data_IF_563592523798
#
_entry.id   IF_563592523798
#
_cell.length_a   1.000
_cell.length_b   1.000
_cell.length_c   1.000
_cell.angle_alpha   90.00
_cell.angle_beta   90.00
_cell.angle_gamma   90.00
#
_symmetry.space_group_name_H-M   'P 1'
#
loop_
_entity.id
_entity.type
_entity.pdbx_description
1 polymer ?
#
# COMPACT_ATOMS: atom_id res chain seq x y z
N UNK A 1 23.95 -29.00 -6.85
CA UNK A 1 23.94 -28.53 -5.61
C UNK A 1 23.50 -26.94 -5.87
N UNK A 2 22.86 -26.29 -5.38
CA UNK A 2 22.08 -25.07 -5.72
C UNK A 2 23.34 -23.96 -4.84
N UNK A 3 24.05 -24.46 -3.54
CA UNK A 3 25.07 -23.59 -3.24
C UNK A 3 26.01 -23.47 -3.75
N UNK A 4 26.17 -24.47 -5.01
CA UNK A 4 27.70 -23.98 -5.91
C UNK A 4 26.90 -22.65 -6.85
N UNK A 5 25.64 -22.27 -7.25
CA UNK A 5 25.17 -21.67 -8.29
C UNK A 5 25.10 -20.15 -7.51
N UNK A 6 25.89 -19.75 -6.41
CA UNK A 6 25.62 -18.83 -5.32
C UNK A 6 26.83 -18.20 -5.89
N UNK A 7 27.88 -18.35 -6.34
CA UNK A 7 29.45 -17.48 -6.81
C UNK A 7 29.09 -17.10 -8.47
N UNK A 8 28.07 -17.33 -8.96
CA UNK A 8 28.04 -16.84 -10.80
C UNK A 8 27.00 -16.24 -11.34
N UNK A 9 25.97 -15.62 -9.84
CA UNK A 9 25.12 -14.57 -9.70
C UNK A 9 24.93 -13.10 -9.51
N UNK A 10 25.43 -12.26 -10.63
CA UNK A 10 25.50 -11.01 -10.35
C UNK A 10 23.91 -10.55 -10.16
N UNK A 11 23.22 -10.15 -9.02
CA UNK A 11 21.98 -10.00 -8.68
C UNK A 11 21.49 -8.36 -8.81
N UNK A 12 20.69 -8.33 -9.75
CA UNK A 12 20.80 -6.73 -9.81
C UNK A 12 18.84 -6.84 -9.98
N UNK A 13 17.93 -7.48 -10.32
CA UNK A 13 17.16 -8.03 -10.66
C UNK A 13 16.26 -9.43 -10.80
N UNK A 14 14.75 -9.53 -10.32
CA UNK A 14 14.35 -11.18 -10.80
C UNK A 14 14.97 -11.24 -12.30
N UNK A 15 15.30 -12.36 -12.15
CA UNK A 15 15.89 -13.33 -13.26
C UNK A 15 15.19 -14.60 -13.47
N UNK A 16 14.88 -15.07 -14.57
CA UNK A 16 14.74 -16.02 -15.06
C UNK A 16 16.21 -17.36 -15.36
N UNK A 17 16.29 -18.08 -14.87
CA UNK A 17 17.08 -18.95 -15.53
C UNK A 17 16.56 -20.40 -15.94
N UNK A 18 16.94 -21.00 -17.15
CA UNK A 18 16.66 -22.12 -17.42
C UNK A 18 17.26 -22.94 -17.28
N UNK A 19 17.23 -24.55 -16.76
CA UNK A 19 17.75 -25.74 -16.57
C UNK A 19 18.36 -25.95 -17.97
N UNK A 20 19.65 -26.91 -18.55
CA UNK A 20 19.84 -27.40 -19.44
C UNK A 20 20.62 -28.43 -18.90
N UNK A 21 20.91 -30.22 -19.62
CA UNK A 21 21.13 -30.65 -19.22
C UNK A 21 22.13 -30.91 -20.63
N UNK A 22 23.43 -30.85 -19.95
CA UNK A 22 24.73 -30.94 -20.97
C UNK A 22 24.68 -33.05 -21.49
N UNK A 23 24.39 -33.15 -22.23
CA UNK A 23 24.69 -34.46 -23.36
C UNK A 23 25.63 -34.63 -24.04
N UNK A 24 26.67 -35.66 -23.77
CA UNK A 24 28.11 -35.62 -24.64
C UNK A 24 27.95 -36.96 -24.89
N UNK A 25 27.94 -37.04 -26.87
CA UNK A 25 27.80 -38.38 -27.62
C UNK A 25 28.57 -38.09 -28.90
N UNK A 26 29.35 -38.75 -28.73
CA UNK A 26 30.29 -38.78 -30.04
C UNK A 26 31.35 -38.37 -29.83
N UNK A 27 31.37 -37.46 -29.06
CA UNK A 27 32.89 -36.24 -28.69
C UNK A 27 31.33 -34.66 -29.08
N UNK A 28 30.92 -34.77 -29.44
CA UNK A 28 29.75 -33.35 -29.19
C UNK A 28 28.92 -33.26 -28.31
N UNK A 29 29.08 -31.70 -27.32
CA UNK A 29 28.74 -31.60 -26.28
C UNK A 29 27.11 -30.98 -27.21
N UNK A 30 26.11 -30.95 -26.40
CA UNK A 30 24.94 -30.87 -26.61
C UNK A 30 23.99 -30.04 -25.45
N UNK A 31 23.21 -29.00 -25.50
CA UNK A 31 22.91 -28.12 -24.51
C UNK A 31 20.98 -29.14 -24.80
N UNK A 32 20.65 -29.52 -23.53
CA UNK A 32 19.27 -30.12 -23.96
C UNK A 32 18.69 -28.86 -22.67
N UNK A 33 17.64 -28.39 -23.34
CA UNK A 33 16.22 -28.10 -22.12
C UNK A 33 15.70 -28.81 -21.35
N UNK A 34 15.78 -28.90 -20.50
CA UNK A 34 14.94 -29.94 -19.42
C UNK A 34 13.70 -29.24 -19.48
N UNK A 35 12.37 -30.35 -19.90
CA UNK A 35 11.04 -29.96 -19.89
C UNK A 35 10.23 -30.88 -19.19
N UNK A 36 9.51 -30.55 -17.98
CA UNK A 36 8.32 -31.20 -17.56
C UNK A 36 7.60 -31.71 -18.22
N UNK A 37 7.44 -33.13 -18.60
CA UNK A 37 6.62 -34.02 -19.25
C UNK A 37 5.24 -34.40 -18.69
N UNK A 38 5.43 -34.44 -17.13
CA UNK A 38 4.77 -35.11 -16.45
C UNK A 38 3.30 -34.30 -15.70
N UNK A 39 3.41 -33.04 -15.93
CA UNK A 39 1.97 -32.12 -15.72
C UNK A 39 1.56 -31.54 -16.72
N UNK A 40 0.23 -31.42 -16.91
CA UNK A 40 -0.56 -29.72 -17.77
C UNK A 40 -0.52 -28.78 -17.25
N UNK A 41 0.48 -27.98 -17.87
CA UNK A 41 0.98 -26.58 -17.46
C UNK A 41 -0.10 -26.22 -16.38
N UNK A 42 0.78 -26.22 -15.14
CA UNK A 42 0.10 -25.39 -14.25
C UNK A 42 1.18 -23.99 -13.94
N UNK A 43 0.84 -22.93 -13.85
CA UNK A 43 1.69 -21.62 -13.82
C UNK A 43 2.65 -21.96 -12.92
N UNK A 44 3.92 -21.46 -13.13
CA UNK A 44 5.31 -21.68 -11.92
C UNK A 44 4.58 -21.26 -10.79
N UNK A 45 3.24 -20.95 -10.76
CA UNK A 45 2.82 -20.63 -9.36
C UNK A 45 2.39 -22.09 -8.19
N UNK A 46 2.81 -23.09 -9.18
CA UNK A 46 2.08 -24.40 -8.61
C UNK A 46 3.11 -25.33 -8.24
N UNK A 47 4.28 -24.87 -8.44
CA UNK A 47 5.88 -25.76 -8.58
C UNK A 47 6.71 -25.64 -7.35
N UNK A 48 6.81 -26.39 -6.30
CA UNK A 48 7.40 -25.87 -4.96
C UNK A 48 8.53 -27.09 -4.85
N UNK A 49 8.88 -27.82 -5.94
CA UNK A 49 9.49 -28.60 -5.40
C UNK A 49 10.68 -28.28 -4.20
N UNK A 50 11.71 -27.37 -4.71
CA UNK A 50 13.10 -26.78 -3.97
C UNK A 50 12.55 -25.00 -3.41
N UNK A 51 12.39 -24.94 -2.29
CA UNK A 51 12.74 -23.52 -1.71
C UNK A 51 13.64 -23.38 -0.92
N UNK A 52 15.05 -22.87 -1.63
CA UNK A 52 15.90 -22.70 -0.58
C UNK A 52 16.07 -21.66 -0.66
N UNK A 53 16.20 -21.15 0.15
CA UNK A 53 16.51 -19.36 0.97
C UNK A 53 17.96 -19.28 0.73
N UNK A 54 18.01 -18.08 -0.37
CA UNK A 54 19.72 -17.87 -1.03
C UNK A 54 19.99 -16.12 0.26
N UNK A 55 20.31 -16.31 1.36
CA UNK A 55 20.92 -15.47 1.96
C UNK A 55 22.42 -14.62 1.21
N UNK A 56 22.30 -13.41 1.05
CA UNK A 56 23.53 -12.95 0.99
C UNK A 56 24.47 -12.03 1.99
N UNK A 57 25.72 -12.75 1.97
CA UNK A 57 26.70 -12.30 3.65
C UNK A 57 26.69 -10.74 3.59
N UNK A 58 26.84 -10.57 4.85
CA UNK A 58 26.35 -9.73 5.59
C UNK A 58 27.22 -8.52 4.83
N UNK A 59 28.12 -8.72 4.14
CA UNK A 59 29.99 -7.48 3.83
C UNK A 59 29.23 -7.04 2.68
N UNK A 60 28.44 -6.92 1.46
CA UNK A 60 27.75 -6.88 0.58
C UNK A 60 26.84 -4.95 1.60
N UNK A 61 27.35 -3.90 1.06
CA UNK A 61 26.63 -2.86 1.22
C UNK A 61 25.31 -2.33 0.60
N UNK A 62 24.79 -3.32 0.32
CA UNK A 62 23.44 -3.56 -0.09
C UNK A 62 22.40 -4.65 0.70
N UNK A 63 21.71 -3.72 1.51
CA UNK A 63 20.44 -4.57 2.23
C UNK A 63 20.16 -6.19 1.86
N UNK A 64 20.72 -7.08 3.27
CA UNK A 64 19.74 -8.31 2.71
C UNK A 64 18.62 -8.28 2.42
N UNK A 65 18.22 -8.50 0.57
CA UNK A 65 17.13 -8.68 0.48
C UNK A 65 17.04 -10.36 1.17
N UNK A 66 15.85 -10.73 0.88
CA UNK A 66 16.14 -12.63 1.20
C UNK A 66 15.53 -13.01 -0.16
N UNK A 67 16.60 -13.39 -1.05
CA UNK A 67 15.67 -13.95 -2.46
C UNK A 67 16.01 -15.34 -2.55
N UNK A 68 15.11 -15.89 -2.87
CA UNK A 68 14.21 -17.34 -2.79
C UNK A 68 14.33 -18.05 -4.68
N UNK A 69 14.91 -18.81 -4.92
CA UNK A 69 15.29 -19.72 -5.69
C UNK A 69 13.93 -20.66 -5.75
N UNK A 70 13.14 -20.38 -7.18
CA UNK A 70 11.94 -20.85 -7.19
C UNK A 70 11.78 -22.17 -8.50
N UNK A 71 11.97 -23.16 -8.62
CA UNK A 71 11.94 -24.29 -9.36
C UNK A 71 10.20 -23.95 -10.24
N UNK A 72 10.37 -23.64 -11.40
CA UNK A 72 9.21 -23.41 -12.23
C UNK A 72 9.29 -24.25 -13.53
N UNK A 73 7.81 -24.04 -14.32
CA UNK A 73 8.19 -24.27 -15.35
C UNK A 73 7.65 -23.25 -15.96
N UNK A 74 8.38 -22.69 -17.30
CA UNK A 74 7.50 -21.32 -18.27
C UNK A 74 6.39 -22.22 -19.50
N UNK A 75 5.50 -20.93 -20.05
CA UNK A 75 4.55 -21.29 -20.60
C UNK A 75 5.03 -22.19 -22.19
N UNK A 76 6.29 -22.61 -21.94
CA UNK A 76 6.21 -23.82 -22.97
C UNK A 76 7.03 -25.08 -22.22
N UNK A 77 6.63 -25.53 -21.27
CA UNK A 77 7.27 -26.47 -20.27
C UNK A 77 8.35 -26.70 -19.92
N UNK A 78 9.51 -25.55 -20.50
CA UNK A 78 11.16 -25.66 -19.52
C UNK A 78 11.06 -25.33 -18.19
N UNK A 79 11.71 -26.19 -17.65
CA UNK A 79 12.28 -26.22 -16.19
C UNK A 79 13.24 -24.91 -15.94
N UNK A 80 12.62 -24.01 -15.34
CA UNK A 80 13.45 -22.84 -15.15
C UNK A 80 13.62 -22.31 -13.22
N UNK A 81 14.47 -21.61 -13.20
CA UNK A 81 14.63 -21.25 -11.73
C UNK A 81 14.56 -19.55 -12.13
N UNK A 82 13.15 -19.15 -10.95
CA UNK A 82 13.28 -18.02 -10.58
C UNK A 82 13.31 -17.81 -9.16
N UNK A 83 14.74 -16.56 -9.68
CA UNK A 83 15.07 -15.95 -8.26
C UNK A 83 13.88 -14.61 -8.20
N UNK A 84 13.38 -14.65 -6.96
CA UNK A 84 12.43 -13.26 -6.32
C UNK A 84 13.14 -13.30 -5.12
N UNK A 85 12.40 -12.30 -4.73
CA UNK A 85 12.28 -11.88 -2.91
C UNK A 85 11.34 -12.01 -2.32
N UNK A 86 11.71 -13.02 -1.02
CA UNK A 86 10.29 -13.72 -0.74
C UNK A 86 9.22 -12.76 -0.79
N UNK A 87 9.41 -11.47 -0.47
CA UNK A 87 7.81 -11.11 -0.46
C UNK A 87 6.81 -11.21 -1.81
N UNK A 88 7.57 -11.07 -3.00
CA UNK A 88 7.72 -11.31 -4.15
C UNK A 88 6.79 -12.74 -4.26
N UNK A 89 7.43 -13.63 -3.93
CA UNK A 89 7.20 -15.24 -3.98
C UNK A 89 5.96 -14.98 -3.49
N UNK A 90 5.66 -14.69 -1.97
CA UNK A 90 4.39 -14.98 -1.51
C UNK A 90 3.39 -14.21 -1.71
N UNK A 91 3.76 -13.10 -2.13
CA UNK A 91 2.74 -12.62 -3.07
C UNK A 91 1.89 -13.28 -3.85
N UNK A 92 2.89 -13.76 -5.29
CA UNK A 92 2.67 -14.68 -6.03
C UNK A 92 1.88 -16.04 -5.79
N UNK A 93 2.51 -16.88 -5.06
CA UNK A 93 2.26 -18.26 -4.71
C UNK A 93 1.07 -18.09 -3.80
N UNK A 94 0.95 -17.60 -2.83
CA UNK A 94 -0.18 -17.79 -1.67
C UNK A 94 -1.22 -16.61 -1.70
N UNK A 95 -2.84 -17.30 -2.30
CA UNK A 95 -3.70 -16.61 -2.35
C UNK A 95 -3.84 -16.31 -0.53
N UNK A 96 -4.23 -14.90 -0.88
CA UNK A 96 -4.79 -14.42 0.88
C UNK A 96 -5.99 -13.19 0.31
N UNK A 97 -7.02 -13.44 -0.04
CA UNK A 97 -7.87 -12.40 -0.13
C UNK A 97 -9.07 -12.31 1.50
N UNK A 98 -9.52 -11.51 1.20
CA UNK A 98 -10.63 -10.70 2.31
C UNK A 98 -12.01 -10.89 2.10
N UNK A 99 -12.88 -12.04 2.51
CA UNK A 99 -14.03 -11.93 2.57
C UNK A 99 -15.09 -11.12 3.08
N UNK A 100 -15.01 -11.16 4.25
CA UNK A 100 -15.49 -9.80 4.72
C UNK A 100 -14.91 -9.40 6.31
N UNK A 101 -15.36 -8.41 6.60
CA UNK A 101 -15.08 -7.73 7.70
C UNK A 101 -16.00 -7.00 8.34
N UNK A 102 -16.11 -7.00 9.70
CA UNK A 102 -17.32 -6.34 10.61
C UNK A 102 -16.68 -6.21 11.86
N UNK A 103 -16.45 -4.79 12.92
CA UNK A 103 -16.58 -4.45 13.80
C UNK A 103 -17.48 -4.24 14.56
N UNK A 104 -17.76 -4.53 15.45
CA UNK A 104 -19.28 -4.40 16.36
C UNK A 104 -18.49 -4.97 17.84
N UNK A 105 -19.31 -4.25 18.84
CA UNK A 105 -19.19 -4.59 20.43
C UNK A 105 -17.84 -4.42 21.07
N UNK A 106 -16.76 -3.65 20.34
CA UNK A 106 -15.54 -4.32 20.90
C UNK A 106 -14.72 -4.95 20.42
N UNK A 107 -15.35 -6.32 18.90
CA UNK A 107 -15.44 -7.20 18.76
C UNK A 107 -14.54 -7.19 17.37
N UNK A 108 -13.42 -7.15 16.86
CA UNK A 108 -13.18 -7.56 15.34
C UNK A 108 -13.29 -8.75 14.57
N UNK A 109 -14.53 -9.08 13.68
CA UNK A 109 -14.80 -10.00 13.38
C UNK A 109 -13.93 -10.60 11.72
N UNK A 110 -12.84 -10.88 11.33
CA UNK A 110 -12.66 -11.27 9.85
C UNK A 110 -12.81 -12.68 9.38
N UNK A 111 -12.83 -12.24 7.85
CA UNK A 111 -13.00 -14.03 7.12
C UNK A 111 -12.22 -13.55 6.22
N UNK A 112 -11.49 -14.33 5.36
CA UNK A 112 -10.71 -14.51 4.69
C UNK A 112 -10.16 -16.15 3.65
N UNK A 113 -10.40 -15.96 2.30
CA UNK A 113 -9.88 -17.15 2.09
C UNK A 113 -8.43 -17.31 1.75
N UNK A 114 -7.89 -18.16 2.07
CA UNK A 114 -5.97 -18.78 2.17
C UNK A 114 -6.09 -19.98 1.57
N UNK A 115 -5.16 -19.97 0.35
CA UNK A 115 -4.57 -21.17 0.08
C UNK A 115 -2.52 -20.75 0.11
N UNK A 116 -3.24 -22.48 1.09
CA UNK A 116 -1.82 -22.49 1.89
C UNK A 116 -0.57 -23.37 0.98
N UNK A 117 -0.68 -23.70 -0.41
CA UNK A 117 0.03 -24.54 -1.00
C UNK A 117 0.90 -25.51 -0.22
N UNK A 118 2.05 -25.33 0.02
CA UNK A 118 2.59 -26.47 0.86
C UNK A 118 2.91 -26.10 2.32
N UNK A 119 2.35 -24.55 2.68
CA UNK A 119 2.74 -23.79 3.95
C UNK A 119 1.27 -24.81 5.00
N UNK A 120 1.49 -24.67 6.16
CA UNK A 120 0.79 -24.95 7.44
C UNK A 120 0.10 -23.66 7.94
N UNK A 121 -1.15 -23.39 7.89
CA UNK A 121 -1.93 -22.34 8.24
C UNK A 121 -1.39 -22.58 9.84
N UNK A 122 -0.99 -21.30 10.56
CA UNK A 122 -0.69 -21.45 12.07
C UNK A 122 -1.28 -20.37 12.89
N UNK A 123 -1.47 -19.18 12.53
CA UNK A 123 -2.29 -18.01 13.11
C UNK A 123 -2.36 -17.06 12.98
N UNK A 124 -3.54 -16.52 13.13
CA UNK A 124 -3.58 -14.67 12.35
C UNK A 124 -3.21 -13.83 13.40
N UNK A 125 -2.52 -12.80 13.30
CA UNK A 125 -2.36 -11.65 14.52
C UNK A 125 -2.85 -10.36 13.85
N UNK A 126 -2.44 -9.20 15.14
CA UNK A 126 -2.91 -7.92 14.53
C UNK A 126 -1.35 -7.21 15.19
N UNK A 127 -0.83 -6.97 14.75
CA UNK A 127 0.82 -6.41 15.12
C UNK A 127 1.04 -4.72 14.58
N UNK A 128 1.84 -4.32 15.89
CA UNK A 128 1.83 -2.69 15.34
C UNK A 128 2.75 -2.37 14.60
N UNK A 129 3.07 -2.08 13.49
CA UNK A 129 3.89 -1.44 12.64
C UNK A 129 5.00 -0.47 13.40
N UNK A 130 5.69 -0.67 14.16
CA UNK A 130 7.08 -0.11 14.47
C UNK A 130 8.48 -0.87 13.79
N UNK A 131 8.82 0.62 13.30
CA UNK A 131 10.61 -0.36 13.19
C UNK A 131 11.44 -0.08 13.71
N UNK A 132 11.36 0.57 14.78
CA UNK A 132 12.12 0.90 15.71
C UNK A 132 12.00 -0.12 17.34
N UNK A 133 11.07 -0.75 17.40
CA UNK A 133 10.93 -1.37 18.64
C UNK A 133 11.55 -2.71 18.37
N UNK A 134 12.40 -2.91 19.68
CA UNK A 134 13.54 -4.39 20.03
C UNK A 134 12.20 -5.43 19.96
N UNK A 135 10.43 -4.81 20.96
CA UNK A 135 9.82 -5.47 21.22
C UNK A 135 8.43 -5.22 20.03
N UNK A 136 8.10 -6.55 19.05
CA UNK A 136 6.79 -6.50 18.65
C UNK A 136 5.31 -6.82 19.40
N UNK A 137 4.59 -5.71 19.60
CA UNK A 137 3.94 -5.58 19.73
C UNK A 137 2.55 -6.71 19.21
N UNK A 138 2.15 -7.57 19.68
CA UNK A 138 1.62 -8.62 18.75
C UNK A 138 0.10 -9.16 19.52
N UNK A 139 -1.14 -9.33 18.93
CA UNK A 139 -2.32 -9.76 19.38
C UNK A 139 -2.76 -10.81 18.51
N UNK A 140 -2.69 -11.99 19.25
CA UNK A 140 -2.86 -13.25 17.99
C UNK A 140 -5.01 -12.94 18.42
N UNK A 141 -5.50 -13.20 17.06
CA UNK A 141 -6.88 -13.65 16.72
C UNK A 141 -7.13 -14.54 17.13
N UNK A 142 -8.25 -14.71 18.05
CA UNK A 142 -9.24 -16.53 17.87
C UNK A 142 -9.47 -16.60 16.30
N UNK A 143 -9.21 -18.24 16.15
CA UNK A 143 -9.71 -18.83 15.25
C UNK A 143 -11.45 -19.12 15.27
N UNK A 144 -12.21 -18.87 15.18
CA UNK A 144 -13.83 -19.38 15.04
C UNK A 144 -14.06 -20.74 14.54
N UNK A 145 -13.32 -20.72 13.10
CA UNK A 145 -13.40 -21.88 12.41
C UNK A 145 -12.50 -21.54 10.94
N UNK A 146 -12.23 -23.16 10.77
CA UNK A 146 -11.62 -23.21 9.28
C UNK A 146 -12.56 -24.45 8.72
N UNK A 147 -12.44 -23.96 7.44
CA UNK A 147 -12.93 -24.74 6.89
C UNK A 147 -12.68 -25.07 5.17
N UNK A 148 -12.31 -26.24 4.68
CA UNK A 148 -11.65 -26.55 3.53
C UNK A 148 -12.73 -26.62 2.12
N UNK A 149 -11.66 -25.84 1.05
CA UNK A 149 -12.67 -25.89 -0.38
C UNK A 149 -11.83 -26.46 -1.06
N UNK A 150 -11.70 -27.59 -1.44
CA UNK A 150 -10.14 -27.40 -2.09
C UNK A 150 -9.25 -27.10 -1.79
N UNK A 151 -8.46 -26.91 -2.51
CA UNK A 151 -7.27 -26.18 -2.09
C UNK A 151 -7.06 -24.70 -1.35
N UNK A 152 -8.60 -23.95 -1.08
CA UNK A 152 -8.67 -22.81 -0.47
C UNK A 152 -9.19 -23.45 1.23
N UNK A 153 -8.63 -22.50 1.80
CA UNK A 153 -9.08 -22.37 3.58
C UNK A 153 -10.09 -21.38 3.93
N UNK A 154 -11.25 -21.43 4.04
CA UNK A 154 -11.95 -20.18 4.57
C UNK A 154 -11.68 -20.09 6.39
N UNK A 155 -11.38 -19.13 6.54
CA UNK A 155 -10.91 -19.10 7.73
C UNK A 155 -11.54 -17.60 8.57
N UNK A 156 -12.69 -18.18 9.73
CA UNK A 156 -12.88 -17.19 10.76
C UNK A 156 -12.12 -16.84 11.52
N UNK A 157 -11.75 -15.00 12.19
CA UNK A 157 -10.81 -15.18 13.08
C UNK A 157 -12.02 -14.17 14.11
N UNK A 158 -11.79 -13.21 15.29
CA UNK A 158 -12.02 -12.99 16.17
C UNK A 158 -10.65 -11.68 16.78
N UNK A 159 -10.88 -10.85 17.32
CA UNK A 159 -10.06 -10.05 18.53
C UNK A 159 -11.31 -9.50 18.95
N UNK A 160 -10.52 -9.39 20.43
CA UNK A 160 -11.27 -8.63 21.46
C UNK A 160 -10.52 -7.14 21.37
N UNK A 161 -11.37 -5.81 20.87
CA UNK A 161 -10.41 -4.38 20.67
C UNK A 161 -10.39 -4.30 22.14
N UNK A 162 -11.07 -4.65 23.25
CA UNK A 162 -11.21 -3.82 24.25
C UNK A 162 -9.41 -4.53 25.29
N UNK A 163 -8.73 -5.90 24.75
CA UNK A 163 -7.53 -6.29 25.11
C UNK A 163 -6.46 -5.61 24.77
N UNK A 164 -6.47 -4.78 23.68
CA UNK A 164 -5.21 -4.41 23.12
C UNK A 164 -5.21 -3.33 23.66
N UNK A 165 -3.57 -3.54 23.89
CA UNK A 165 -2.99 -1.57 24.32
C UNK A 165 -2.77 -1.18 23.54
N UNK A 166 -3.36 -0.21 22.85
CA UNK A 166 -3.28 0.87 21.65
C UNK A 166 -2.16 1.61 21.89
N UNK A 167 -1.39 1.38 20.95
CA UNK A 167 -0.29 2.46 20.49
C UNK A 167 -0.68 2.92 18.95
N UNK A 168 -0.58 4.68 18.98
CA UNK A 168 -1.21 5.63 17.84
C UNK A 168 -0.21 4.84 16.61
N UNK A 169 -1.30 5.56 15.35
CA UNK A 169 -0.98 4.90 13.64
C UNK A 169 -0.92 3.40 13.35
N UNK A 170 -0.48 2.68 12.99
CA UNK A 170 -0.49 1.79 11.91
C UNK A 170 -0.23 0.46 12.65
N UNK A 171 -1.76 -0.45 12.21
CA UNK A 171 -1.17 -2.12 12.96
C UNK A 171 -1.81 -3.00 11.79
N UNK A 172 -1.30 -3.94 11.44
CA UNK A 172 -0.62 -5.23 10.01
C UNK A 172 -1.61 -6.31 10.78
N UNK A 173 -2.29 -6.51 9.65
CA UNK A 173 -2.20 -8.20 9.60
C UNK A 173 -1.84 -9.10 9.26
N UNK A 174 -1.00 -9.97 9.86
CA UNK A 174 -0.22 -11.16 9.28
C UNK A 174 -0.78 -12.11 9.37
N UNK A 175 -1.48 -12.46 8.40
CA UNK A 175 -1.18 -14.18 8.54
C UNK A 175 0.13 -15.33 9.02
N UNK A 176 0.15 -16.11 9.57
CA UNK A 176 1.62 -16.73 9.79
C UNK A 176 1.11 -18.07 9.21
N UNK A 177 2.00 -18.37 8.15
CA UNK A 177 2.10 -20.26 7.24
C UNK A 177 3.35 -20.64 7.97
N UNK A 178 3.63 -22.04 8.54
CA UNK A 178 5.12 -22.45 8.87
C UNK A 178 4.98 -23.27 7.38
N UNK A 179 6.45 -23.35 7.23
CA UNK A 179 6.89 -24.17 6.11
C UNK A 179 7.58 -25.09 6.78
N UNK A 180 7.25 -26.70 6.26
CA UNK A 180 7.80 -27.81 6.80
C UNK A 180 9.41 -27.93 5.98
N UNK A 181 9.67 -27.53 4.97
CA UNK A 181 10.85 -28.11 4.19
C UNK A 181 11.79 -26.75 4.43
N UNK A 182 11.75 -25.79 5.33
CA UNK A 182 12.92 -24.99 6.14
C UNK A 182 12.53 -25.10 7.54
N UNK A 183 11.36 -25.42 7.89
CA UNK A 183 10.98 -24.67 9.69
C UNK A 183 10.96 -23.48 9.68
N UNK A 184 10.36 -22.63 8.30
CA UNK A 184 10.47 -21.17 8.97
C UNK A 184 8.61 -21.11 9.07
N UNK A 185 8.97 -19.77 9.84
CA UNK A 185 7.33 -18.65 9.68
C UNK A 185 7.47 -18.21 8.83
N UNK A 186 6.30 -17.88 7.96
CA UNK A 186 6.27 -16.64 6.80
C UNK A 186 5.05 -15.96 7.20
N UNK A 187 5.30 -14.72 6.87
CA UNK A 187 4.33 -13.62 7.63
C UNK A 187 3.81 -13.16 5.86
N UNK A 188 2.42 -13.79 5.90
CA UNK A 188 1.50 -12.75 4.56
C UNK A 188 0.61 -11.85 4.99
N UNK A 189 0.04 -10.89 4.23
CA UNK A 189 -0.63 -9.98 4.18
C UNK A 189 -1.93 -10.05 3.86
N UNK A 190 -3.44 -9.67 3.95
CA UNK A 190 -4.32 -10.31 3.41
C UNK A 190 -4.84 -9.38 2.61
N UNK A 191 -4.78 -9.55 1.17
CA UNK A 191 -5.24 -9.00 0.13
C UNK A 191 -6.91 -8.19 -0.23
N UNK A 192 -7.34 -6.91 -0.38
CA UNK A 192 -8.43 -6.34 -0.59
C UNK A 192 -8.84 -6.22 -2.28
N UNK A 193 -9.97 -6.32 -2.73
CA UNK A 193 -10.70 -6.42 -4.17
C UNK A 193 -10.71 -5.30 -3.89
N UNK A 194 -11.15 -4.62 -5.59
CA UNK A 194 -11.61 -3.10 -5.59
C UNK A 194 -12.56 -3.21 -4.78
N UNK A 195 -13.82 -3.88 -4.97
CA UNK A 195 -14.88 -3.96 -4.13
C UNK A 195 -14.63 -3.28 -2.89
N UNK A 196 -14.05 -4.39 -2.29
CA UNK A 196 -14.05 -4.32 -0.65
C UNK A 196 -13.01 -2.47 -0.54
N UNK A 197 -12.02 -2.28 -1.04
CA UNK A 197 -11.60 -0.95 -1.14
C UNK A 197 -12.58 -0.08 -1.37
N UNK A 198 -13.13 -0.07 -2.18
CA UNK A 198 -14.89 0.90 -2.41
C UNK A 198 -15.57 0.93 -1.54
N UNK A 199 -15.78 -0.56 -0.53
CA UNK A 199 -16.87 -0.48 0.64
C UNK A 199 -16.05 0.00 2.02
N UNK A 200 -14.71 -0.08 2.00
CA UNK A 200 -13.81 0.18 3.13
C UNK A 200 -14.33 2.04 3.00
N UNK A 201 -14.53 2.75 2.38
CA UNK A 201 -14.56 4.23 2.33
C UNK A 201 -15.85 4.29 3.56
N UNK A 202 -17.25 3.32 3.18
CA UNK A 202 -18.10 3.46 4.16
C UNK A 202 -17.83 2.86 5.43
N UNK A 203 -17.37 1.88 5.87
CA UNK A 203 -16.87 1.34 7.02
C UNK A 203 -16.23 1.96 8.07
N UNK A 204 -16.16 3.37 7.64
CA UNK A 204 -16.03 4.25 8.67
C UNK A 204 -17.03 4.73 9.79
N UNK A 205 -18.47 4.14 9.83
CA UNK A 205 -19.37 4.23 10.39
C UNK A 205 -19.31 2.58 10.99
N UNK A 206 -18.34 1.83 11.21
CA UNK A 206 -18.20 0.48 11.86
C UNK A 206 -16.82 1.04 12.50
N UNK A 207 -16.24 1.86 12.68
CA UNK A 207 -14.69 1.86 14.03
C UNK A 207 -14.83 1.56 14.70
N UNK A 208 -14.34 0.81 15.70
CA UNK A 208 -14.42 0.67 17.30
C UNK A 208 -13.36 2.39 17.55
N UNK A 209 -14.82 2.79 18.31
CA UNK A 209 -14.28 4.22 19.45
C UNK A 209 -13.58 3.83 20.40
N UNK A 210 -12.81 4.15 21.27
CA UNK A 210 -12.22 4.37 22.26
C UNK A 210 -12.61 5.14 23.40
N UNK A 211 -12.95 5.86 24.58
CA UNK A 211 -13.06 6.83 25.04
C UNK A 211 -11.98 7.45 25.41
N UNK A 212 -10.77 7.54 25.12
CA UNK A 212 -10.39 8.51 24.79
C UNK A 212 -9.78 9.60 23.60
N UNK A 213 -11.26 9.27 22.69
CA UNK A 213 -11.50 10.04 21.61
C UNK A 213 -11.03 9.37 19.96
N UNK A 214 -10.41 8.52 20.03
CA UNK A 214 -9.18 7.76 19.74
C UNK A 214 -10.07 6.67 18.82
N UNK A 215 -9.88 6.39 17.30
CA UNK A 215 -10.77 5.11 16.89
C UNK A 215 -10.04 4.12 16.00
N UNK A 216 -10.36 3.36 16.00
CA UNK A 216 -9.49 2.11 15.35
C UNK A 216 -10.10 1.99 14.26
N UNK A 217 -9.96 2.14 13.00
CA UNK A 217 -10.37 1.54 11.57
C UNK A 217 -9.78 0.69 10.63
N UNK A 218 -10.13 0.11 9.55
CA UNK A 218 -9.28 -0.88 8.97
C UNK A 218 -9.09 0.63 7.52
N UNK A 219 -8.04 0.15 6.92
CA UNK A 219 -7.33 1.19 5.74
C UNK A 219 -6.94 -0.24 5.19
N UNK A 220 -6.46 0.47 3.59
CA UNK A 220 -6.02 -0.83 2.52
C UNK A 220 -4.30 0.31 1.94
N UNK A 221 -3.18 -0.38 1.96
CA UNK A 221 -1.58 -0.34 2.30
C UNK A 221 -1.89 0.39 0.54
N UNK A 222 -0.78 0.66 0.08
CA UNK A 222 0.26 0.64 -1.46
C UNK A 222 0.14 -0.67 -1.82
N UNK A 223 0.07 -1.69 -1.55
CA UNK A 223 0.40 -3.42 -1.69
C UNK A 223 -1.18 -3.27 -2.41
N UNK A 224 -2.17 -2.79 -1.71
CA UNK A 224 -3.64 -3.20 -2.04
C UNK A 224 -3.99 -4.70 -0.22
N UNK A 225 -3.27 -4.47 0.50
CA UNK A 225 -3.28 -5.11 1.57
C UNK A 225 -4.36 -4.47 3.13
N UNK A 226 -5.04 -5.96 3.71
CA UNK A 226 -5.40 -4.85 4.63
C UNK A 226 -4.46 -4.79 5.33
N UNK A 227 -4.88 -3.34 6.59
CA UNK A 227 -4.18 -2.54 7.88
C UNK A 227 -5.05 -1.84 8.33
N UNK A 228 -5.00 -1.47 9.65
CA UNK A 228 -5.74 -0.87 10.07
C UNK A 228 -5.15 0.62 10.80
N UNK A 229 -5.45 1.46 11.38
CA UNK A 229 -5.18 3.13 11.76
C UNK A 229 -5.74 3.08 13.09
N UNK A 230 -4.89 3.52 14.62
CA UNK A 230 -5.26 3.88 15.80
C UNK A 230 -5.18 5.15 15.73
N UNK A 231 -5.96 5.89 15.51
CA UNK A 231 -5.75 7.58 16.18
C UNK A 231 -6.84 8.46 16.86
N UNK A 232 -6.57 9.75 16.77
CA UNK A 232 -7.72 10.60 16.85
C UNK A 232 -8.32 10.91 15.66
N UNK A 233 -9.53 11.05 15.62
CA UNK A 233 -10.34 11.86 15.30
C UNK A 233 -10.15 13.79 14.54
N UNK A 234 -9.86 13.72 13.46
CA UNK A 234 -9.74 14.72 13.09
C UNK A 234 -10.66 15.91 13.04
N UNK A 235 -10.46 16.95 12.64
CA UNK A 235 -11.15 17.88 12.10
C UNK A 235 -12.17 17.66 10.53
N UNK A 236 -11.22 16.38 9.91
CA UNK A 236 -11.93 16.59 8.42
C UNK A 236 -12.12 15.11 7.96
N UNK A 237 -12.83 14.45 9.31
CA UNK A 237 -13.01 13.20 9.03
C UNK A 237 -14.61 13.09 9.07
N UNK A 238 -15.36 13.99 9.51
CA UNK A 238 -16.55 13.96 9.17
C UNK A 238 -17.44 13.85 7.84
N UNK A 239 -18.97 13.69 8.07
CA UNK A 239 -19.65 13.26 6.60
C UNK A 239 -19.80 14.52 5.69
N UNK A 240 -19.75 15.63 6.60
CA UNK A 240 -19.93 16.83 5.45
C UNK A 240 -18.61 16.87 5.04
N UNK A 241 -17.66 16.61 4.82
CA UNK A 241 -16.11 16.52 4.21
C UNK A 241 -16.53 15.69 2.63
N UNK A 242 -17.10 14.72 3.23
CA UNK A 242 -17.90 14.00 2.19
C UNK A 242 -18.72 14.22 1.43
N UNK A 243 -19.35 15.22 1.53
CA UNK A 243 -20.80 15.74 0.81
C UNK A 243 -20.07 16.71 0.12
N UNK A 244 -19.05 17.25 0.96
CA UNK A 244 -18.57 18.47 0.09
C UNK A 244 -16.92 18.03 -1.44
N UNK A 245 -16.65 16.98 -1.32
CA UNK A 245 -15.79 15.88 -1.45
C UNK A 245 -16.89 15.44 -3.06
N UNK A 246 -18.32 15.06 -2.77
CA UNK A 246 -18.97 14.70 -3.97
C UNK A 246 -19.95 16.23 -4.39
N UNK A 247 -19.57 17.54 -4.04
CA UNK A 247 -20.60 18.59 -4.42
C UNK A 247 -19.07 18.79 -5.37
N UNK A 248 -17.73 18.86 -4.82
CA UNK A 248 -16.97 19.46 -5.98
C UNK A 248 -16.50 18.55 -6.63
N UNK A 249 -16.36 17.32 -7.07
CA UNK A 249 -16.56 16.69 -8.14
C UNK A 249 -17.12 16.55 -9.04
N UNK A 250 -19.07 17.03 -8.79
CA UNK A 250 -19.86 16.92 -9.34
C UNK A 250 -19.87 18.58 -10.56
N UNK A 251 -19.49 19.46 -9.34
CA UNK A 251 -19.48 20.90 -10.40
C UNK A 251 -17.67 21.02 -10.87
N UNK A 252 -16.78 20.03 -10.95
CA UNK A 252 -16.20 19.98 -11.48
C UNK A 252 -16.11 19.17 -13.01
N UNK A 253 -17.19 17.97 -12.72
CA UNK A 253 -17.39 17.45 -13.93
C UNK A 253 -18.31 18.33 -14.72
N UNK A 254 -19.39 19.06 -14.09
CA UNK A 254 -20.09 19.58 -14.90
C UNK A 254 -19.35 20.90 -15.91
N UNK A 255 -18.14 21.87 -15.27
CA UNK A 255 -17.67 22.78 -16.34
C UNK A 255 -15.87 22.40 -16.13
N UNK A 256 -15.84 20.85 -16.44
CA UNK A 256 -14.88 20.32 -16.89
C UNK A 256 -13.41 21.69 -17.68
N UNK A 257 -13.73 21.60 -18.64
CA UNK A 257 -13.63 22.34 -19.66
C UNK A 257 -12.90 23.59 -18.81
N UNK A 258 -13.92 24.47 -18.76
CA UNK A 258 -13.83 25.85 -17.77
C UNK A 258 -12.89 25.72 -17.26
N UNK A 259 -12.54 24.55 -16.09
CA UNK A 259 -11.89 24.62 -15.48
C UNK A 259 -10.20 23.97 -15.58
N UNK A 260 -10.22 23.45 -16.31
CA UNK A 260 -8.97 22.96 -17.20
C UNK A 260 -8.61 24.43 -17.80
N UNK A 261 -9.12 24.83 -18.79
CA UNK A 261 -8.51 26.31 -19.43
C UNK A 261 -7.66 26.79 -18.36
N UNK A 262 -7.88 26.92 -16.94
CA UNK A 262 -7.68 27.91 -16.08
C UNK A 262 -5.96 27.93 -15.93
N UNK A 263 -5.69 26.56 -16.42
CA UNK A 263 -3.99 26.24 -16.24
C UNK A 263 -3.46 26.41 -14.88
N UNK A 264 -3.88 25.42 -13.38
CA UNK A 264 -4.16 26.20 -12.38
C UNK A 264 -2.73 25.41 -12.04
N UNK A 265 -1.40 26.42 -10.89
CA UNK A 265 -0.93 26.05 -10.05
C UNK A 265 -1.76 26.03 -8.58
N UNK A 266 -1.19 24.81 -8.23
CA UNK A 266 -1.69 25.36 -6.49
C UNK A 266 -0.32 24.91 -5.46
N UNK A 267 -0.20 26.11 -4.38
CA UNK A 267 1.02 26.18 -4.06
C UNK A 267 0.64 25.78 -2.57
N UNK A 268 1.07 25.03 -1.41
CA UNK A 268 1.15 25.23 -0.13
C UNK A 268 2.32 24.49 0.65
N UNK A 269 1.87 24.40 1.88
CA UNK A 269 3.17 23.95 2.99
C UNK A 269 2.69 23.75 3.81
N UNK A 270 3.29 22.65 4.99
CA UNK A 270 3.14 22.43 6.58
C UNK A 270 2.00 22.31 6.62
N UNK A 271 1.18 21.46 5.79
CA UNK A 271 -0.67 20.93 6.12
C UNK A 271 -1.29 22.24 5.39
N UNK A 272 -1.10 23.35 4.99
CA UNK A 272 -1.76 24.28 4.38
C UNK A 272 -1.79 25.14 6.13
N UNK A 273 -0.61 25.00 7.36
CA UNK A 273 -1.54 25.50 8.51
C UNK A 273 -0.38 26.84 9.03
N UNK A 274 0.39 27.22 7.63
CA UNK A 274 1.86 28.44 7.76
C UNK A 274 1.99 28.74 6.58
N UNK A 275 2.58 30.06 6.59
CA UNK A 275 2.97 30.51 5.49
C UNK A 275 4.52 30.98 5.77
N UNK A 276 5.82 30.19 5.91
CA UNK A 276 7.19 31.49 6.51
C UNK A 276 7.77 29.96 6.04
N UNK A 277 7.88 29.22 4.82
CA UNK A 277 8.69 28.40 3.96
C UNK A 277 8.79 28.53 2.27
N UNK A 278 9.32 27.81 1.75
CA UNK A 278 9.50 28.59 0.35
C UNK A 278 8.73 28.36 -0.23
N UNK A 279 7.32 27.28 0.10
CA UNK A 279 6.74 27.52 -0.72
C UNK A 279 5.35 28.68 -0.84
N UNK A 280 5.78 29.38 0.37
CA UNK A 280 4.84 30.67 0.64
C UNK A 280 5.97 31.94 -0.24
N UNK A 281 7.10 31.25 0.04
CA UNK A 281 8.15 32.92 -0.87
C UNK A 281 8.22 32.73 -2.09
N UNK A 282 7.84 31.32 -2.87
CA UNK A 282 7.50 30.73 -4.35
C UNK A 282 6.46 31.42 -4.79
N UNK A 283 5.09 31.71 -3.95
CA UNK A 283 3.94 32.10 -4.19
C UNK A 283 4.24 33.83 -4.15
N UNK A 284 4.63 34.33 -3.07
CA UNK A 284 5.08 35.56 -3.15
C UNK A 284 5.83 36.34 -4.10
N UNK A 285 6.72 35.21 -4.81
CA UNK A 285 7.32 36.04 -5.70
C UNK A 285 7.05 36.26 -7.16
N UNK A 286 6.04 34.94 -6.96
CA UNK A 286 4.75 34.99 -8.55
C UNK A 286 4.22 36.10 -8.59
N UNK A 287 3.90 36.46 -7.35
CA UNK A 287 2.66 37.18 -7.30
C UNK A 287 3.51 38.74 -7.50
N UNK A 288 4.19 39.50 -6.71
CA UNK A 288 4.66 40.61 -6.67
C UNK A 288 5.61 40.98 -8.42
N UNK A 289 6.09 40.00 -8.58
CA UNK A 289 6.76 39.96 -9.93
C UNK A 289 6.09 39.87 -11.15
N UNK A 290 4.50 39.13 -11.32
CA UNK A 290 3.41 38.53 -12.13
C UNK A 290 3.91 37.90 -12.97
N UNK A 291 4.23 36.68 -12.39
CA UNK A 291 5.00 35.66 -13.19
C UNK A 291 4.00 34.70 -14.15
N UNK A 292 2.20 34.90 -13.51
CA UNK A 292 0.78 34.59 -13.77
C UNK A 292 1.68 34.68 -15.62
N UNK A 293 1.81 35.50 -15.97
CA UNK A 293 2.11 35.31 -17.61
C UNK A 293 3.14 34.75 -18.20
N UNK A 294 3.99 34.34 -17.62
CA UNK A 294 5.72 34.25 -18.07
C UNK A 294 4.75 32.20 -18.06
N UNK A 295 4.65 31.92 -17.03
CA UNK A 295 4.04 30.79 -16.74
C UNK A 295 3.55 29.99 -17.38
N UNK A 296 2.11 30.86 -18.10
CA UNK A 296 0.91 30.51 -18.47
C UNK A 296 -0.12 29.88 -17.62
N UNK A 297 0.02 30.18 -16.47
CA UNK A 297 -0.09 29.55 -15.27
C UNK A 297 -1.18 30.44 -14.26
N UNK A 298 -2.44 30.34 -13.44
CA UNK A 298 -3.16 31.00 -12.84
C UNK A 298 -2.47 30.22 -10.97
N UNK A 299 -1.93 30.83 -10.21
CA UNK A 299 -1.65 30.56 -9.16
C UNK A 299 -2.05 30.75 -8.04
N UNK A 300 -2.26 30.03 -7.51
CA UNK A 300 -3.22 29.61 -6.24
C UNK A 300 -2.42 29.19 -4.43
N UNK A 301 -2.52 29.88 -3.92
CA UNK A 301 -2.00 29.74 -2.19
C UNK A 301 -3.10 29.01 -1.56
N UNK A 302 -2.53 27.95 -0.76
CA UNK A 302 -3.51 27.13 -0.09
C UNK A 302 -3.17 27.39 1.39
N UNK A 303 -4.00 27.91 2.44
CA UNK A 303 -4.13 28.31 3.97
C UNK A 303 -5.33 27.85 4.78
N UNK A 304 -5.23 27.55 5.48
CA UNK A 304 -6.37 27.75 6.52
C UNK A 304 -6.82 28.78 6.60
N UNK A 305 -7.99 28.68 7.28
CA UNK A 305 -8.82 29.75 8.18
C UNK A 305 -7.83 30.26 9.37
N UNK A 306 -7.64 29.47 10.46
CA UNK A 306 -7.08 29.46 11.41
C UNK A 306 -5.66 29.49 11.32
N UNK A 307 -5.22 29.74 10.30
CA UNK A 307 -3.61 30.01 10.23
C UNK A 307 -3.28 31.28 10.88
N UNK A 308 -2.41 31.16 11.62
CA UNK A 308 -1.29 32.38 12.50
C UNK A 308 -0.91 32.98 11.22
N UNK A 309 -0.77 32.55 10.39
CA UNK A 309 0.05 33.15 9.02
C UNK A 309 -0.61 33.89 7.81
N UNK A 310 -2.30 33.80 8.65
CA UNK A 310 -3.08 33.83 7.11
C UNK A 310 -2.96 35.87 6.98
N UNK A 311 -2.40 36.25 7.67
CA UNK A 311 -2.57 37.81 7.58
C UNK A 311 -1.36 37.94 5.93
N UNK A 312 -0.39 37.20 5.96
CA UNK A 312 0.58 37.11 4.96
C UNK A 312 0.10 37.43 3.89
N UNK A 313 -0.87 36.90 3.28
CA UNK A 313 -1.38 36.53 2.04
C UNK A 313 -2.70 37.71 1.82
N UNK A 314 -2.83 38.00 2.53
CA UNK A 314 -4.30 39.61 2.58
C UNK A 314 -4.05 40.35 1.40
N UNK A 315 -2.69 40.40 1.13
CA UNK A 315 -2.64 41.61 -0.15
C UNK A 315 -3.04 40.81 -1.36
N UNK A 316 -2.87 39.54 -1.39
CA UNK A 316 -3.20 38.39 -2.53
C UNK A 316 -4.57 37.55 -2.21
N UNK A 317 -5.49 37.98 -2.07
CA UNK A 317 -7.01 37.47 -1.80
C UNK A 317 -7.15 37.06 -2.44
N UNK A 318 -7.32 37.79 -4.20
CA UNK A 318 -7.85 36.86 -4.97
C UNK A 318 -7.25 35.59 -5.27
N UNK A 319 -6.03 35.45 -5.13
CA UNK A 319 -5.00 33.93 -5.23
C UNK A 319 -4.95 33.10 -4.21
N UNK A 320 -5.71 33.36 -3.12
CA UNK A 320 -5.57 32.53 -2.06
C UNK A 320 -6.90 31.95 -2.13
N UNK A 321 -6.74 30.18 -1.38
CA UNK A 321 -7.76 29.06 -1.21
C UNK A 321 -7.71 28.68 -0.18
N UNK A 322 -8.64 29.05 0.77
CA UNK A 322 -9.01 28.38 2.02
C UNK A 322 -9.03 26.81 1.80
N UNK A 323 -8.41 26.18 2.82
CA UNK A 323 -7.91 24.59 3.25
C UNK A 323 -9.09 23.97 3.13
N UNK A 324 -9.33 23.18 2.68
CA UNK A 324 -10.32 22.05 2.49
C UNK A 324 -11.84 22.33 2.35
N UNK A 325 -11.71 23.94 1.09
CA UNK A 325 -12.83 24.09 0.67
C UNK A 325 -13.46 23.80 -0.23
N UNK A 326 -14.36 23.73 -1.00
CA UNK A 326 -14.70 23.19 -2.04
C UNK A 326 -14.18 23.81 -3.29
N UNK A 327 -13.76 25.10 -3.31
CA UNK A 327 -12.73 25.40 -4.11
C UNK A 327 -11.71 24.76 -4.10
N UNK A 328 -11.08 24.58 -3.07
CA UNK A 328 -10.07 23.80 -2.96
C UNK A 328 -10.17 22.71 -3.48
N UNK A 329 -11.13 21.42 -3.65
CA UNK A 329 -11.39 20.12 -3.85
C UNK A 329 -11.46 20.38 -5.33
N UNK A 330 -12.11 21.32 -5.89
CA UNK A 330 -12.68 21.77 -7.47
C UNK A 330 -11.15 22.09 -8.33
N UNK A 331 -9.95 23.47 -7.31
CA UNK A 331 -8.99 23.29 -7.92
C UNK A 331 -7.97 22.19 -8.13
N UNK A 332 -8.32 21.38 -6.69
CA UNK A 332 -6.71 20.21 -6.71
C UNK A 332 -7.20 19.44 -8.27
N UNK A 333 -8.91 19.21 -8.65
CA UNK A 333 -8.81 18.27 -9.86
C UNK A 333 -8.55 18.89 -10.87
N UNK A 334 -8.38 20.35 -11.30
CA UNK A 334 -8.08 20.95 -11.83
C UNK A 334 -6.96 21.66 -12.50
N UNK A 335 -6.27 21.50 -11.13
CA UNK A 335 -4.72 21.54 -11.52
C UNK A 335 -3.71 21.13 -12.45
N UNK A 336 -3.02 21.68 -13.12
CA UNK A 336 -1.37 20.73 -13.75
C UNK A 336 -0.74 21.15 -13.11
N UNK A 337 -0.69 21.58 -12.45
CA UNK A 337 0.81 21.99 -10.88
C UNK A 337 0.78 21.84 -9.92
N UNK A 338 0.85 20.98 -8.96
CA UNK A 338 0.93 21.25 -7.36
C UNK A 338 2.77 21.42 -6.89
N UNK A 339 3.13 22.86 -6.44
CA UNK A 339 4.07 22.93 -5.74
C UNK A 339 3.84 23.10 -4.11
N UNK A 340 4.67 22.06 -3.21
CA UNK A 340 4.68 21.75 -1.99
C UNK A 340 6.45 21.56 -1.44
N UNK A 341 6.77 22.55 -0.82
CA UNK A 341 8.28 22.43 0.10
C UNK A 341 7.73 21.19 1.09
N UNK A 342 6.62 20.40 1.21
CA UNK A 342 6.47 19.55 1.71
C UNK A 342 5.95 18.07 0.65
N UNK A 343 5.34 17.07 2.09
CA UNK A 343 4.69 15.79 1.05
C UNK A 343 3.73 16.50 -0.04
N UNK A 344 3.10 16.03 -1.02
CA UNK A 344 2.22 16.50 -1.75
C UNK A 344 0.71 15.87 -1.59
N UNK A 345 1.26 15.11 -0.63
CA UNK A 345 -0.20 14.74 0.01
C UNK A 345 -0.46 15.48 1.49
N UNK A 346 0.05 16.32 1.62
CA UNK A 346 -0.13 17.89 3.06
C UNK A 346 -1.11 18.82 2.17
N UNK A 347 -0.97 18.52 0.96
CA UNK A 347 -1.68 19.69 -0.22
C UNK A 347 -3.36 19.45 0.26
N UNK A 348 -3.82 18.15 0.78
CA UNK A 348 -4.55 17.27 1.04
C UNK A 348 -5.06 16.93 2.50
N UNK A 349 -6.21 17.31 3.39
CA UNK A 349 -6.04 16.41 4.90
C UNK A 349 -5.96 15.32 4.76
N UNK A 350 -5.54 14.55 5.85
CA UNK A 350 -5.55 13.33 6.30
C UNK A 350 -6.90 13.22 6.64
N UNK A 351 -7.21 11.71 6.23
CA UNK A 351 -8.53 11.48 6.45
C UNK A 351 -8.28 10.22 6.93
N UNK A 352 -9.72 9.56 8.27
CA UNK A 352 -9.55 8.12 8.52
C UNK A 352 -10.31 7.53 7.33
N UNK A 353 -10.80 7.79 5.99
CA UNK A 353 -11.07 7.63 4.73
C UNK A 353 -10.11 7.67 3.76
N UNK A 354 -9.79 6.81 2.70
CA UNK A 354 -9.43 7.31 1.67
C UNK A 354 -9.67 7.59 0.80
N UNK A 355 -9.38 9.17 0.97
CA UNK A 355 -9.71 10.09 0.00
C UNK A 355 -9.88 9.70 -1.72
N UNK A 356 -10.78 10.03 -2.04
CA UNK A 356 -10.65 9.47 -3.62
C UNK A 356 -9.81 10.68 -4.56
N UNK A 357 -9.86 12.33 -4.00
CA UNK A 357 -8.60 13.56 -4.00
C UNK A 357 -7.16 12.64 -4.14
N UNK A 358 -6.78 11.82 -3.50
CA UNK A 358 -5.30 11.45 -3.65
C UNK A 358 -4.54 11.24 -5.48
N UNK A 359 -5.85 10.74 -6.09
CA UNK A 359 -5.22 10.89 -7.35
C UNK A 359 -4.83 11.95 -7.62
N UNK A 360 -5.61 13.06 -7.63
CA UNK A 360 -5.34 14.35 -8.16
C UNK A 360 -4.01 14.86 -7.08
N UNK A 361 -3.28 14.30 -6.25
CA UNK A 361 -1.94 15.16 -5.78
C UNK A 361 -1.06 14.53 -6.54
N UNK A 362 -0.64 13.70 -7.88
CA UNK A 362 0.02 13.44 -8.42
C UNK A 362 0.30 14.27 -9.59
N UNK A 363 0.49 15.45 -9.17
CA UNK A 363 0.30 16.46 -10.65
C UNK A 363 1.74 16.90 -10.62
#
# INVERSE_FOLDING_TARGET
>A
NLSSLRSHFEFRRSKEFRIYILGVHDQKAELFLLKDKSQKAAPWNNFHLFTEEIYFDEDSAIRPTEYIGVLSADSKDNLCIHLCSRNKYLAQTHYCSLRSLKMNGGKLKICYDLETGYHEYVKTELSFRNKLAEDAVTYDFTTLSTNKRGNLLRIKISLDLNKVDWKSLYWDVNVLLYNQGNNKTNHISISMDTKQRMFQKFLYNGSYKTDNGFFFYPYYTGKKTLAFVYRNKGNYDGLDIIFKEFTAIFLYRLAKSYWNKKHICLVSEKFASMAQDNGYYFFKHCMDENEEAYLHKKIYYIISKDSPDHYKVDPYKKNVINFMSIRHMIYTQAADLIVSSDSRYHTYAMQCRHSIFNRYLRK
#
